data_IF_204751068737
#
_entry.id   IF_204751068737
#
_cell.length_a   1.000
_cell.length_b   1.000
_cell.length_c   1.000
_cell.angle_alpha   90.00
_cell.angle_beta   90.00
_cell.angle_gamma   90.00
#
_symmetry.space_group_name_H-M   'P 1'
#
loop_
_entity.id
_entity.type
_entity.pdbx_description
1 polymer ?
#
# COMPACT_ATOMS: atom_id res chain seq x y z
N UNK A 1 16.04 85.30 -8.16
CA UNK A 1 17.54 85.38 -7.50
C UNK A 1 17.97 84.57 -6.88
N UNK A 2 18.58 83.50 -7.75
CA UNK A 2 19.99 83.03 -7.55
C UNK A 2 19.56 81.14 -8.27
N UNK A 3 20.87 81.28 -9.14
CA UNK A 3 21.15 80.13 -10.06
C UNK A 3 21.90 79.31 -9.46
N UNK A 4 21.22 77.69 -9.12
CA UNK A 4 21.76 76.75 -8.62
C UNK A 4 22.86 76.05 -9.86
N UNK A 5 24.32 76.23 -9.71
CA UNK A 5 25.04 75.71 -10.88
C UNK A 5 24.63 74.13 -10.69
N UNK A 6 24.43 73.43 -11.85
CA UNK A 6 24.86 72.10 -12.21
C UNK A 6 25.93 71.85 -12.18
N UNK A 7 26.72 70.80 -11.92
CA UNK A 7 28.01 70.30 -11.70
C UNK A 7 27.88 68.96 -12.84
N UNK A 8 28.47 68.97 -14.15
CA UNK A 8 28.35 68.29 -14.86
C UNK A 8 29.70 67.04 -14.50
N UNK A 9 29.59 66.20 -14.06
CA UNK A 9 30.23 64.64 -13.83
C UNK A 9 30.96 64.00 -15.29
N UNK A 10 31.63 64.38 -15.72
CA UNK A 10 32.24 63.79 -16.93
C UNK A 10 33.12 62.47 -16.47
N UNK A 11 32.05 61.05 -17.50
CA UNK A 11 32.84 60.28 -16.94
C UNK A 11 34.21 59.90 -17.88
N UNK A 12 35.69 59.32 -17.23
CA UNK A 12 36.37 59.37 -18.23
C UNK A 12 36.17 57.47 -19.22
N UNK A 13 35.96 57.73 -20.31
CA UNK A 13 35.74 56.79 -21.06
C UNK A 13 37.41 56.09 -21.05
N UNK A 14 37.16 54.78 -20.34
CA UNK A 14 38.74 53.79 -20.50
C UNK A 14 38.86 53.45 -21.83
N UNK A 15 39.56 53.37 -23.03
CA UNK A 15 40.13 52.82 -23.71
C UNK A 15 40.70 51.86 -23.98
N UNK A 16 40.43 50.69 -23.60
CA UNK A 16 40.94 49.09 -23.75
C UNK A 16 41.87 48.86 -24.95
N UNK A 17 43.00 49.18 -25.05
CA UNK A 17 43.64 48.60 -26.36
C UNK A 17 43.65 47.19 -25.99
N UNK A 18 43.13 47.01 -27.46
CA UNK A 18 43.22 45.74 -28.16
C UNK A 18 44.11 45.12 -28.91
N UNK A 19 45.33 44.20 -27.64
CA UNK A 19 46.23 43.40 -28.27
C UNK A 19 45.89 42.29 -29.46
N UNK A 20 46.93 42.80 -30.70
CA UNK A 20 46.74 42.58 -31.90
C UNK A 20 47.39 40.56 -31.32
N UNK A 21 46.33 40.09 -31.88
CA UNK A 21 46.25 38.62 -31.66
C UNK A 21 47.07 37.91 -33.02
N UNK A 22 48.28 37.75 -32.35
CA UNK A 22 49.03 36.83 -33.76
C UNK A 22 48.89 35.51 -33.95
N UNK A 23 47.96 35.83 -35.18
CA UNK A 23 47.16 34.41 -35.67
C UNK A 23 48.04 32.96 -36.13
N UNK A 24 49.46 33.60 -36.20
CA UNK A 24 50.27 32.33 -36.66
C UNK A 24 50.87 31.29 -35.45
N UNK A 25 50.48 32.47 -33.77
CA UNK A 25 51.40 31.47 -32.74
C UNK A 25 49.64 30.98 -32.27
N UNK A 26 48.60 31.56 -32.62
CA UNK A 26 47.74 30.60 -31.77
C UNK A 26 47.48 29.53 -33.35
N UNK A 27 47.46 29.26 -34.22
CA UNK A 27 47.49 28.55 -35.29
C UNK A 27 48.34 27.51 -34.52
N UNK A 28 49.88 27.66 -33.97
CA UNK A 28 50.85 26.81 -33.68
C UNK A 28 50.31 25.77 -32.38
N UNK A 29 49.61 26.73 -31.65
CA UNK A 29 49.24 26.82 -30.24
C UNK A 29 48.28 25.66 -29.94
N UNK A 30 47.18 26.08 -31.19
CA UNK A 30 45.99 25.20 -31.08
C UNK A 30 46.53 24.00 -32.03
N UNK A 31 47.31 23.87 -32.51
CA UNK A 31 48.05 22.96 -33.29
C UNK A 31 48.63 21.65 -32.71
N UNK A 32 49.27 22.30 -31.66
CA UNK A 32 50.25 21.30 -30.64
C UNK A 32 49.39 20.76 -29.55
N UNK A 33 48.25 21.61 -28.99
CA UNK A 33 47.12 21.31 -28.29
C UNK A 33 46.29 20.24 -28.79
N UNK A 34 46.22 20.32 -29.72
CA UNK A 34 45.46 18.57 -30.52
C UNK A 34 46.56 17.75 -30.59
N UNK A 35 47.67 18.36 -31.04
CA UNK A 35 48.85 16.53 -31.49
C UNK A 35 48.88 16.28 -29.75
N UNK A 36 49.18 16.92 -28.72
CA UNK A 36 49.51 16.52 -27.43
C UNK A 36 48.14 15.54 -26.89
N UNK A 37 46.73 16.69 -27.24
CA UNK A 37 45.57 15.47 -26.65
C UNK A 37 45.59 14.10 -27.45
N UNK A 38 45.71 14.05 -28.69
CA UNK A 38 45.66 12.94 -29.55
C UNK A 38 46.45 12.12 -29.06
N UNK A 39 47.82 12.19 -28.55
CA UNK A 39 49.19 11.72 -28.18
C UNK A 39 48.54 10.91 -26.34
N UNK A 40 48.11 12.00 -25.68
CA UNK A 40 47.66 11.51 -24.27
C UNK A 40 45.97 10.70 -25.07
N UNK A 41 45.15 10.56 -25.28
CA UNK A 41 44.57 9.80 -25.74
C UNK A 41 44.72 8.67 -25.97
N UNK A 42 45.79 8.02 -26.79
CA UNK A 42 46.81 7.13 -27.45
C UNK A 42 47.15 5.97 -26.59
N UNK A 43 47.95 7.37 -25.47
CA UNK A 43 48.24 6.58 -24.59
C UNK A 43 47.55 5.84 -23.65
N UNK A 44 46.52 6.91 -23.24
CA UNK A 44 45.39 6.55 -22.23
C UNK A 44 45.22 5.18 -22.81
N UNK A 45 44.37 5.25 -24.02
CA UNK A 45 43.78 3.56 -24.51
C UNK A 45 44.49 2.51 -24.59
N UNK A 46 46.16 2.73 -24.82
CA UNK A 46 47.06 1.56 -24.49
C UNK A 46 47.14 1.20 -23.02
N UNK A 47 47.35 2.33 -22.38
CA UNK A 47 47.35 1.67 -21.08
C UNK A 47 45.98 1.51 -20.21
N UNK A 48 44.69 1.41 -21.11
CA UNK A 48 43.86 1.18 -20.63
C UNK A 48 43.63 -0.04 -21.21
N UNK A 49 43.96 -0.76 -22.55
CA UNK A 49 43.77 -2.15 -23.21
C UNK A 49 44.49 -2.80 -22.30
N UNK A 50 45.95 -2.35 -21.84
CA UNK A 50 47.22 -3.56 -21.10
C UNK A 50 46.72 -3.74 -19.64
N UNK A 51 46.01 -2.74 -18.84
CA UNK A 51 45.44 -3.23 -17.54
C UNK A 51 44.01 -3.79 -17.67
N UNK A 52 43.12 -3.80 -18.63
CA UNK A 52 42.07 -4.52 -18.81
C UNK A 52 42.14 -6.40 -18.38
N UNK A 53 43.38 -6.62 -19.07
CA UNK A 53 43.02 -8.49 -18.16
C UNK A 53 43.58 -8.24 -16.54
N UNK A 54 44.18 -7.32 -15.96
CA UNK A 54 44.13 -7.65 -14.58
C UNK A 54 43.01 -6.71 -14.05
N UNK A 55 42.30 -5.57 -14.70
CA UNK A 55 40.90 -5.44 -14.11
C UNK A 55 39.80 -6.57 -13.65
N UNK A 56 40.14 -7.48 -15.25
CA UNK A 56 38.95 -9.01 -15.39
C UNK A 56 39.41 -9.42 -14.37
N UNK A 57 40.73 -10.07 -14.24
CA UNK A 57 41.07 -11.05 -13.48
C UNK A 57 41.00 -9.92 -11.72
N UNK A 58 40.69 -8.81 -11.14
CA UNK A 58 40.69 -8.61 -10.23
C UNK A 58 39.05 -8.11 -9.67
N UNK A 59 38.51 -8.30 -10.37
CA UNK A 59 37.08 -7.87 -10.64
C UNK A 59 35.67 -8.82 -10.68
N UNK A 60 36.58 -9.43 -11.21
CA UNK A 60 35.96 -10.68 -12.00
C UNK A 60 36.38 -12.02 -11.15
N UNK A 61 36.61 -11.91 -10.16
CA UNK A 61 36.18 -13.39 -9.49
C UNK A 61 35.70 -14.50 -9.57
N UNK A 62 35.92 -15.72 -10.46
CA UNK A 62 35.33 -16.62 -10.76
C UNK A 62 34.99 -17.24 -9.82
N UNK A 63 33.52 -17.01 -9.45
CA UNK A 63 33.11 -18.09 -8.32
C UNK A 63 31.59 -17.98 -8.74
N UNK A 64 31.54 -19.21 -8.84
CA UNK A 64 30.22 -20.22 -9.38
C UNK A 64 29.53 -19.60 -10.43
N UNK A 65 30.01 -19.96 -11.64
CA UNK A 65 29.10 -20.73 -13.10
C UNK A 65 27.55 -21.00 -12.74
N UNK A 66 26.55 -20.07 -12.19
CA UNK A 66 25.17 -20.97 -12.03
C UNK A 66 25.00 -21.10 -13.55
N UNK A 67 25.47 -22.49 -14.18
CA UNK A 67 25.14 -23.13 -14.98
C UNK A 67 23.55 -23.43 -15.06
N UNK A 68 23.08 -22.08 -16.04
CA UNK A 68 21.54 -22.63 -16.60
C UNK A 68 21.53 -23.35 -17.61
N UNK A 69 20.44 -24.39 -17.33
CA UNK A 69 20.86 -25.51 -18.43
C UNK A 69 22.04 -26.46 -18.66
N UNK A 70 21.82 -27.28 -18.08
CA UNK A 70 22.83 -28.85 -18.99
C UNK A 70 22.04 -29.22 -20.42
N UNK A 71 22.93 -28.73 -21.26
CA UNK A 71 22.95 -29.72 -22.39
C UNK A 71 23.41 -31.52 -21.84
N UNK A 72 22.56 -31.77 -21.48
CA UNK A 72 22.63 -33.37 -21.94
C UNK A 72 23.16 -33.84 -22.54
N UNK A 73 24.33 -34.27 -22.69
CA UNK A 73 25.20 -34.97 -23.69
C UNK A 73 24.38 -36.41 -24.17
N UNK A 74 23.46 -36.30 -25.78
CA UNK A 74 22.88 -37.43 -26.49
C UNK A 74 23.65 -38.56 -26.27
N UNK A 75 23.33 -39.45 -25.45
CA UNK A 75 24.12 -41.19 -25.67
C UNK A 75 22.99 -41.50 -26.24
N UNK A 76 23.76 -42.01 -27.85
CA UNK A 76 22.96 -42.61 -29.27
C UNK A 76 22.37 -44.09 -28.30
N UNK A 77 21.23 -43.57 -27.83
CA UNK A 77 20.30 -45.22 -27.33
C UNK A 77 18.82 -45.12 -29.13
N UNK A 78 19.59 -46.28 -29.57
CA UNK A 78 19.04 -46.84 -30.55
C UNK A 78 16.94 -46.67 -30.50
N UNK A 79 16.58 -46.28 -31.45
CA UNK A 79 15.07 -45.80 -31.54
C UNK A 79 13.90 -47.16 -30.92
N UNK A 80 13.84 -47.00 -30.01
CA UNK A 80 12.85 -48.09 -29.40
C UNK A 80 11.27 -47.54 -30.07
N UNK A 81 10.70 -48.29 -31.07
CA UNK A 81 9.28 -47.48 -31.32
C UNK A 81 8.53 -47.89 -30.97
N UNK A 82 7.79 -46.85 -29.95
CA UNK A 82 6.82 -46.16 -29.21
C UNK A 82 6.52 -45.46 -28.19
N UNK A 83 7.53 -43.86 -28.02
CA UNK A 83 7.37 -42.54 -27.81
C UNK A 83 5.59 -41.97 -27.96
N UNK A 84 5.01 -41.56 -27.10
CA UNK A 84 4.04 -40.75 -27.96
C UNK A 84 4.27 -39.69 -28.35
N UNK A 85 4.04 -39.21 -29.47
CA UNK A 85 4.49 -38.01 -30.16
C UNK A 85 3.14 -36.90 -29.26
N UNK A 86 4.29 -36.20 -28.80
CA UNK A 86 3.27 -35.09 -28.14
C UNK A 86 3.89 -34.05 -29.11
N UNK A 87 2.43 -33.83 -30.13
CA UNK A 87 2.36 -32.78 -30.97
C UNK A 87 2.21 -31.44 -30.22
N UNK A 88 3.18 -30.76 -30.05
CA UNK A 88 3.27 -29.46 -29.09
C UNK A 88 2.64 -28.61 -30.56
N UNK A 89 1.37 -28.58 -30.55
CA UNK A 89 0.66 -27.14 -31.16
C UNK A 89 1.13 -26.06 -30.64
N UNK A 90 1.81 -25.73 -31.18
CA UNK A 90 2.52 -24.19 -31.36
C UNK A 90 0.73 -23.19 -31.74
N UNK A 91 0.22 -23.03 -31.01
CA UNK A 91 -0.81 -22.32 -31.26
C UNK A 91 0.13 -20.99 -31.38
N UNK A 92 -0.21 -19.93 -32.52
CA UNK A 92 0.42 -18.94 -32.01
C UNK A 92 -0.78 -17.90 -31.62
N UNK A 93 -0.27 -17.13 -31.12
CA UNK A 93 -2.04 -16.32 -30.46
C UNK A 93 -2.05 -14.93 -31.14
N UNK A 94 -3.35 -14.94 -31.62
CA UNK A 94 -3.61 -13.61 -32.54
C UNK A 94 -4.40 -12.52 -31.55
N UNK A 95 -4.59 -11.72 -31.71
CA UNK A 95 -5.32 -10.86 -31.05
C UNK A 95 -6.42 -11.05 -30.59
N UNK A 96 -7.02 -11.51 -31.30
CA UNK A 96 -8.61 -12.00 -30.52
C UNK A 96 -7.90 -12.78 -29.48
N UNK A 97 -7.38 -14.13 -29.29
CA UNK A 97 -7.17 -14.37 -27.94
C UNK A 97 -6.73 -13.77 -26.96
N UNK A 98 -6.37 -12.24 -27.19
CA UNK A 98 -6.40 -11.57 -26.15
C UNK A 98 -7.19 -10.70 -26.01
N UNK A 99 -8.12 -10.63 -26.58
CA UNK A 99 -10.02 -10.39 -26.54
C UNK A 99 -10.54 -11.09 -25.88
N UNK A 100 -10.39 -12.55 -26.17
CA UNK A 100 -11.17 -13.46 -25.72
C UNK A 100 -10.81 -13.72 -24.02
N UNK A 101 -9.45 -13.63 -23.72
CA UNK A 101 -9.42 -13.61 -22.07
C UNK A 101 -9.51 -12.09 -21.66
N UNK A 102 -9.93 -11.15 -22.63
CA UNK A 102 -10.01 -9.65 -21.57
C UNK A 102 -11.68 -10.09 -21.07
N UNK A 103 -12.99 -10.57 -22.33
CA UNK A 103 -13.70 -11.24 -21.97
C UNK A 103 -13.82 -12.00 -20.67
N UNK A 104 -13.27 -12.72 -20.52
CA UNK A 104 -13.33 -13.71 -19.62
C UNK A 104 -13.05 -13.03 -18.23
N UNK A 105 -11.90 -12.43 -18.22
CA UNK A 105 -11.71 -11.30 -16.90
C UNK A 105 -13.17 -10.29 -15.83
N UNK A 106 -13.34 -9.66 -17.55
CA UNK A 106 -14.56 -9.08 -17.28
C UNK A 106 -16.20 -9.84 -17.25
N UNK A 107 -16.18 -10.99 -17.14
CA UNK A 107 -16.52 -11.88 -16.87
C UNK A 107 -16.58 -12.44 -15.25
N UNK A 108 -15.59 -12.42 -14.65
CA UNK A 108 -15.19 -12.65 -13.66
C UNK A 108 -15.54 -11.20 -12.36
N UNK A 109 -15.30 -10.58 -13.11
CA UNK A 109 -16.16 -9.35 -12.59
C UNK A 109 -17.20 -8.80 -12.52
N UNK A 110 -17.68 -9.03 -13.54
CA UNK A 110 -19.41 -8.71 -13.39
C UNK A 110 -20.20 -10.13 -12.70
N UNK A 111 -19.49 -11.27 -12.05
CA UNK A 111 -20.12 -12.44 -11.61
C UNK A 111 -19.77 -11.58 -10.18
N UNK A 112 -18.90 -11.14 -9.86
CA UNK A 112 -18.26 -10.59 -8.25
C UNK A 112 -18.95 -9.37 -8.42
N UNK A 113 -19.76 -8.25 -9.24
CA UNK A 113 -19.99 -7.00 -8.74
C UNK A 113 -21.85 -7.69 -8.13
N UNK A 114 -21.92 -8.72 -8.24
CA UNK A 114 -23.28 -9.40 -7.60
C UNK A 114 -23.25 -9.19 -5.90
N UNK A 115 -21.56 -8.95 -5.74
CA UNK A 115 -21.76 -8.62 -4.03
C UNK A 115 -21.29 -7.47 -3.76
N UNK A 116 -21.13 -6.28 -4.82
CA UNK A 116 -20.91 -4.82 -4.54
C UNK A 116 -22.13 -4.42 -4.96
N UNK A 117 -22.10 -3.12 -4.22
CA UNK A 117 -23.53 -1.79 -3.72
C UNK A 117 -22.56 -0.96 -3.96
N UNK A 118 -23.37 0.01 -4.38
CA UNK A 118 -23.50 1.86 -4.12
C UNK A 118 -23.61 1.95 -2.88
N UNK A 119 -22.78 2.52 -1.91
CA UNK A 119 -23.16 3.28 -0.71
C UNK A 119 -23.32 4.87 -0.94
N UNK A 120 -23.90 5.62 -0.65
CA UNK A 120 -24.17 6.85 -1.17
C UNK A 120 -24.76 7.34 0.67
N UNK A 121 -23.74 8.47 1.35
CA UNK A 121 -24.33 9.05 2.41
C UNK A 121 -24.83 10.43 2.33
N UNK A 122 -26.13 10.61 2.72
CA UNK A 122 -27.02 11.89 2.92
C UNK A 122 -27.12 12.68 3.71
N UNK A 123 -26.74 13.82 3.83
CA UNK A 123 -26.19 14.82 4.97
C UNK A 123 -26.70 16.11 4.82
N UNK A 124 -26.83 17.02 5.72
CA UNK A 124 -27.23 18.34 6.13
C UNK A 124 -26.13 19.06 6.33
N UNK A 125 -25.57 20.14 5.44
CA UNK A 125 -24.73 20.80 5.77
C UNK A 125 -25.60 22.32 6.23
N UNK A 126 -24.81 23.78 6.57
CA UNK A 126 -25.32 24.81 6.51
C UNK A 126 -24.18 25.87 5.77
N UNK A 127 -24.14 26.83 4.84
CA UNK A 127 -23.52 27.63 4.23
C UNK A 127 -22.75 28.61 5.23
N UNK A 128 -22.45 29.77 4.75
CA UNK A 128 -22.04 30.88 5.74
C UNK A 128 -22.87 31.72 6.11
N UNK A 129 -23.71 31.80 5.35
CA UNK A 129 -25.37 32.47 5.73
C UNK A 129 -26.25 31.21 6.59
N UNK A 130 -25.87 30.27 7.18
CA UNK A 130 -27.42 29.58 7.95
C UNK A 130 -28.08 28.83 7.02
N UNK A 131 -27.91 29.15 5.57
CA UNK A 131 -28.80 28.48 4.48
C UNK A 131 -28.28 26.58 4.67
N UNK A 132 -28.94 25.97 5.14
CA UNK A 132 -29.21 24.29 4.49
C UNK A 132 -28.91 23.84 3.15
N UNK A 133 -28.05 22.84 3.48
CA UNK A 133 -27.89 22.14 1.76
C UNK A 133 -27.71 20.77 2.13
N UNK A 134 -28.25 19.97 1.28
CA UNK A 134 -27.92 18.43 1.13
C UNK A 134 -26.64 18.42 0.90
N UNK A 135 -25.93 17.77 0.79
CA UNK A 135 -24.64 17.20 0.69
C UNK A 135 -24.99 15.17 0.67
N UNK A 136 -23.93 15.17 -0.17
CA UNK A 136 -23.83 13.36 -0.86
C UNK A 136 -22.33 13.07 -1.06
N UNK A 137 -22.08 12.10 -0.33
CA UNK A 137 -20.57 11.42 -0.51
C UNK A 137 -21.00 10.00 -0.75
N UNK A 138 -20.58 9.50 -1.90
CA UNK A 138 -20.80 8.23 -2.52
C UNK A 138 -19.38 7.25 -2.44
N UNK A 139 -19.25 6.05 -2.30
CA UNK A 139 -18.49 5.01 -2.68
C UNK A 139 -18.62 3.48 -2.70
N UNK A 140 -17.97 2.55 -2.82
CA UNK A 140 -18.18 1.02 -3.14
C UNK A 140 -18.64 0.66 -1.80
N UNK A 141 -19.55 -0.07 -1.72
CA UNK A 141 -19.05 -1.19 -0.58
C UNK A 141 -19.02 -2.81 -1.13
N UNK A 142 -19.10 -3.81 0.03
CA UNK A 142 -18.81 -5.13 -0.64
C UNK A 142 -19.73 -5.48 0.57
N UNK A 143 -20.44 -6.98 0.47
CA UNK A 143 -21.21 -7.80 0.94
C UNK A 143 -20.36 -8.61 1.52
N UNK A 144 -20.32 -9.16 3.13
CA UNK A 144 -19.08 -9.60 3.21
C UNK A 144 -19.80 -10.81 3.93
N UNK A 145 -20.92 -10.78 4.33
CA UNK A 145 -21.88 -11.90 5.00
C UNK A 145 -23.41 -11.29 4.75
N UNK A 146 -23.85 -12.52 4.82
CA UNK A 146 -25.26 -13.07 4.77
C UNK A 146 -25.50 -13.68 6.06
N UNK A 147 -26.19 -13.29 6.82
CA UNK A 147 -27.13 -13.41 7.70
C UNK A 147 -28.27 -14.28 7.96
N UNK A 148 -29.18 -14.51 6.88
CA UNK A 148 -30.36 -14.26 6.72
C UNK A 148 -31.25 -13.20 6.56
N UNK A 149 -31.17 -12.75 7.42
CA UNK A 149 -32.34 -11.40 7.17
C UNK A 149 -31.90 -10.52 6.83
N UNK A 150 -30.43 -10.21 7.00
CA UNK A 150 -29.74 -9.24 6.88
C UNK A 150 -28.70 -9.20 5.75
N UNK A 151 -27.92 -8.65 5.00
CA UNK A 151 -26.45 -8.02 4.53
C UNK A 151 -25.54 -7.33 5.22
N UNK A 152 -24.34 -7.83 5.72
CA UNK A 152 -23.44 -6.79 6.11
C UNK A 152 -22.41 -6.76 5.37
N UNK A 153 -22.76 -4.99 4.96
CA UNK A 153 -21.92 -4.66 4.23
C UNK A 153 -20.18 -3.70 4.50
N UNK A 154 -19.17 -3.90 3.94
CA UNK A 154 -17.82 -3.60 4.44
C UNK A 154 -17.75 -2.09 3.31
N UNK A 155 -17.83 -0.72 3.60
CA UNK A 155 -17.63 0.57 3.27
C UNK A 155 -16.52 1.32 4.00
N UNK A 156 -15.81 2.32 3.11
CA UNK A 156 -15.12 2.95 4.43
C UNK A 156 -15.63 4.22 4.98
N UNK A 157 -15.64 4.84 6.15
CA UNK A 157 -16.19 5.27 7.17
C UNK A 157 -16.34 6.66 6.38
N UNK A 158 -15.42 7.29 5.81
CA UNK A 158 -15.41 8.74 5.24
C UNK A 158 -16.73 9.11 4.21
N UNK A 159 -17.81 7.70 3.71
CA UNK A 159 -18.62 7.89 3.43
C UNK A 159 -19.36 7.97 3.73
N UNK A 160 -19.90 7.58 5.18
CA UNK A 160 -20.93 8.06 6.15
C UNK A 160 -20.71 8.85 7.04
N UNK A 161 -19.37 9.37 7.29
CA UNK A 161 -19.49 10.16 8.31
C UNK A 161 -19.88 11.54 8.81
N UNK A 162 -20.42 12.18 8.06
CA UNK A 162 -21.27 13.29 7.69
C UNK A 162 -22.52 13.21 7.38
N UNK A 163 -23.27 11.45 7.25
CA UNK A 163 -24.31 11.60 6.85
C UNK A 163 -25.22 11.16 8.00
N UNK A 164 -26.61 11.54 7.96
CA UNK A 164 -27.76 11.56 8.79
C UNK A 164 -28.53 10.42 8.09
N UNK A 165 -28.53 10.46 7.23
CA UNK A 165 -28.99 8.90 6.15
C UNK A 165 -27.90 8.16 5.17
N UNK A 166 -28.34 6.83 5.42
CA UNK A 166 -27.10 6.04 4.66
C UNK A 166 -27.69 5.09 3.36
N UNK A 167 -28.15 5.11 1.80
CA UNK A 167 -28.63 4.25 1.51
C UNK A 167 -27.41 3.71 0.57
N UNK A 168 -27.93 2.79 -0.08
CA UNK A 168 -27.39 1.19 -0.29
C UNK A 168 -28.30 1.09 -1.69
N UNK A 169 -26.98 1.14 -3.05
CA UNK A 169 -27.96 0.63 -4.49
C UNK A 169 -27.04 -0.56 -5.02
N UNK A 170 -27.94 -1.92 -5.25
CA UNK A 170 -27.50 -2.85 -5.95
C UNK A 170 -26.99 -2.75 -7.08
N UNK A 171 -26.80 -4.14 -7.61
CA UNK A 171 -26.46 -3.87 -8.83
C UNK A 171 -27.38 -3.97 -10.10
N UNK A 172 -28.56 -3.82 -9.73
CA UNK A 172 -29.81 -4.06 -10.63
C UNK A 172 -30.99 -2.92 -9.89
N UNK A 173 -30.13 -1.94 -9.45
CA UNK A 173 -30.69 -0.67 -9.04
C UNK A 173 -31.62 -0.52 -8.40
N UNK A 174 -31.50 -1.79 -7.51
CA UNK A 174 -32.99 -1.77 -6.10
C UNK A 174 -32.13 -1.11 -5.35
N UNK A 175 -32.94 -0.47 -4.43
CA UNK A 175 -32.30 0.22 -3.03
C UNK A 175 -32.84 0.06 -1.88
N UNK A 176 -31.71 0.03 -0.69
CA UNK A 176 -32.44 -0.05 1.13
C UNK A 176 -31.86 1.60 2.02
N UNK A 177 -32.34 1.27 2.39
CA UNK A 177 -31.63 2.27 3.80
C UNK A 177 -30.55 0.90 4.46
N UNK A 178 -29.27 1.61 4.81
CA UNK A 178 -28.75 0.83 6.02
C UNK A 178 -28.21 1.11 7.65
N UNK A 179 -28.05 0.85 8.34
CA UNK A 179 -27.36 1.13 9.51
C UNK A 179 -26.01 0.81 9.43
N UNK A 180 -25.24 1.70 10.06
CA UNK A 180 -24.32 1.69 10.73
C UNK A 180 -24.24 0.76 12.02
N UNK A 181 -23.55 -0.38 11.86
CA UNK A 181 -23.35 -1.39 12.76
C UNK A 181 -22.33 -1.33 13.80
N UNK A 182 -21.24 -1.17 12.73
CA UNK A 182 -19.59 -0.98 13.70
C UNK A 182 -18.58 -0.39 12.98
N UNK A 183 -17.53 0.41 13.62
CA UNK A 183 -16.56 1.15 12.67
C UNK A 183 -15.17 1.04 13.36
N UNK A 184 -14.56 1.10 12.67
CA UNK A 184 -12.96 1.14 13.02
C UNK A 184 -12.55 2.50 12.59
N UNK A 185 -11.89 3.67 13.37
CA UNK A 185 -11.25 4.49 13.44
C UNK A 185 -9.58 4.67 12.72
N UNK A 186 -9.19 3.61 13.21
CA UNK A 186 -8.14 2.88 12.16
C UNK A 186 -7.86 2.99 11.10
N UNK A 187 -8.52 2.32 11.14
CA UNK A 187 -8.74 1.76 9.30
C UNK A 187 -9.57 2.79 8.47
N UNK A 188 -10.33 3.47 9.35
CA UNK A 188 -11.33 4.16 8.14
C UNK A 188 -12.47 2.76 7.24
N UNK A 189 -12.75 1.82 8.11
CA UNK A 189 -13.45 0.53 7.34
C UNK A 189 -14.70 0.99 8.44
N UNK A 190 -16.24 0.78 7.99
CA UNK A 190 -17.43 0.79 8.68
C UNK A 190 -18.15 -0.73 7.92
N UNK A 191 -18.67 -0.47 9.02
CA UNK A 191 -19.78 -1.97 8.68
C UNK A 191 -21.30 -1.58 8.79
N UNK A 192 -21.44 -1.76 7.50
CA UNK A 192 -23.21 -1.59 7.69
C UNK A 192 -24.01 -2.38 7.55
N UNK A 193 -25.33 -2.48 8.20
CA UNK A 193 -25.90 -3.49 7.81
C UNK A 193 -27.60 -3.05 7.26
N UNK A 194 -28.02 -3.99 6.15
CA UNK A 194 -28.93 -3.73 4.68
C UNK A 194 -29.96 -5.07 5.61
N UNK A 195 -30.89 -4.44 5.89
CA UNK A 195 -32.42 -5.60 6.25
C UNK A 195 -32.82 -6.08 4.75
N UNK A 196 -32.92 -7.09 4.37
CA UNK A 196 -33.40 -8.29 3.61
C UNK A 196 -35.02 -7.67 2.79
N UNK A 197 -35.58 -7.62 3.94
CA UNK A 197 -37.17 -6.86 3.76
C UNK A 197 -37.22 -5.59 3.19
N UNK A 198 -36.15 -5.12 3.26
CA UNK A 198 -36.29 -3.62 2.22
C UNK A 198 -36.55 -3.77 0.48
N UNK A 199 -35.88 -5.16 0.71
CA UNK A 199 -35.88 -5.75 -0.72
C UNK A 199 -36.16 -6.32 -1.43
N UNK A 200 -36.52 -6.19 -3.00
CA UNK A 200 -37.09 -7.41 -3.66
C UNK A 200 -37.01 -8.53 -4.05
N UNK A 201 -37.42 -9.60 -3.92
CA UNK A 201 -37.42 -11.15 -3.92
C UNK A 201 -35.97 -11.01 -5.24
N UNK A 202 -35.86 -10.49 -6.21
CA UNK A 202 -35.16 -10.62 -7.36
C UNK A 202 -33.53 -10.26 -6.95
N UNK A 203 -33.55 -9.22 -5.73
CA UNK A 203 -32.18 -8.67 -5.44
C UNK A 203 -31.78 -9.71 -4.69
N UNK A 204 -32.69 -10.38 -3.83
CA UNK A 204 -32.17 -11.66 -2.66
C UNK A 204 -32.11 -12.97 -3.43
N UNK A 205 -32.66 -13.19 -4.58
CA UNK A 205 -31.93 -14.16 -5.03
C UNK A 205 -30.81 -14.63 -5.83
N UNK A 206 -30.09 -13.28 -6.37
CA UNK A 206 -28.47 -12.49 -7.05
C UNK A 206 -27.59 -12.48 -6.48
N UNK A 207 -27.82 -11.78 -5.47
CA UNK A 207 -27.16 -10.88 -4.38
C UNK A 207 -26.45 -12.45 -3.86
N UNK A 208 -24.93 -12.28 -3.66
CA UNK A 208 -24.15 -13.33 -2.83
C UNK A 208 -23.35 -12.32 -1.69
N UNK A 209 -22.96 -12.51 -0.72
CA UNK A 209 -21.54 -12.44 0.24
C UNK A 209 -20.23 -12.88 -0.82
N UNK A 210 -19.27 -11.74 -0.53
CA UNK A 210 -18.57 -12.07 -1.36
C UNK A 210 -17.30 -13.32 -0.64
N UNK A 211 -16.57 -14.08 -1.67
CA UNK A 211 -16.69 -15.10 -1.19
C UNK A 211 -14.30 -13.98 -0.38
N UNK A 212 -14.26 -14.34 0.90
CA UNK A 212 -12.90 -13.65 1.08
C UNK A 212 -11.83 -14.78 0.70
N UNK A 213 -10.54 -14.39 1.02
CA UNK A 213 -9.34 -15.24 0.35
C UNK A 213 -8.42 -15.27 1.54
N UNK A 214 -8.63 -16.59 1.69
CA UNK A 214 -7.78 -16.96 2.75
C UNK A 214 -6.17 -16.74 3.03
N UNK A 215 -5.80 -16.21 1.07
CA UNK A 215 -4.12 -16.22 0.95
C UNK A 215 -3.88 -14.64 1.36
N UNK A 216 -3.05 -15.10 2.20
CA UNK A 216 -2.11 -13.68 2.63
C UNK A 216 -1.03 -12.95 1.54
N UNK A 217 -0.53 -13.71 0.67
CA UNK A 217 0.53 -13.50 -0.24
C UNK A 217 0.04 -13.44 -1.69
N UNK A 218 -0.43 -11.95 -2.35
CA UNK A 218 0.27 -11.53 -3.54
C UNK A 218 1.34 -11.33 -4.24
N UNK A 219 2.35 -12.10 -4.87
CA UNK A 219 3.07 -12.00 -5.52
C UNK A 219 3.01 -11.05 -6.75
N UNK A 220 4.24 -9.90 -6.87
CA UNK A 220 4.31 -8.95 -8.00
C UNK A 220 3.84 -9.62 -9.40
N UNK A 221 3.21 -9.08 -9.93
CA UNK A 221 2.72 -9.15 -11.39
C UNK A 221 1.54 -10.68 -11.73
N UNK A 222 1.04 -10.93 -10.51
CA UNK A 222 -0.24 -11.07 -10.34
C UNK A 222 -1.44 -10.36 -10.74
N UNK A 223 -2.51 -11.09 -11.99
CA UNK A 223 -3.34 -10.41 -12.58
C UNK A 223 -4.90 -10.24 -10.91
N UNK A 224 -4.87 -9.32 -10.89
CA UNK A 224 -6.26 -8.77 -10.32
C UNK A 224 -7.42 -8.13 -10.97
N UNK A 225 -8.40 -8.00 -10.53
CA UNK A 225 -9.50 -7.54 -10.95
C UNK A 225 -9.96 -6.35 -10.08
N UNK A 226 -10.18 -4.91 -10.31
CA UNK A 226 -10.84 -3.81 -9.21
C UNK A 226 -12.53 -4.02 -9.68
N UNK A 227 -13.09 -4.20 -8.74
CA UNK A 227 -14.67 -3.69 -8.35
C UNK A 227 -15.29 -3.28 -7.56
N UNK A 228 -16.12 -2.18 -7.76
CA UNK A 228 -16.05 -1.15 -7.15
C UNK A 228 -16.90 0.31 -7.51
N UNK A 229 -16.40 1.44 -7.12
CA UNK A 229 -15.63 2.15 -7.83
C UNK A 229 -14.89 3.42 -7.95
N UNK A 230 -13.49 2.34 -8.68
CA UNK A 230 -11.81 2.70 -8.15
C UNK A 230 -11.75 4.17 -9.26
N UNK A 231 -12.84 4.39 -10.57
CA UNK A 231 -12.88 5.71 -10.48
C UNK A 231 -13.81 6.88 -10.26
N UNK A 232 -14.59 6.44 -9.68
CA UNK A 232 -15.93 7.07 -8.84
C UNK A 232 -16.87 6.72 -9.29
N UNK A 233 -17.24 5.56 -10.40
CA UNK A 233 -18.29 5.69 -11.12
C UNK A 233 -18.60 3.75 -10.38
N UNK A 234 -20.29 3.50 -9.80
CA UNK A 234 -20.52 2.96 -9.03
C UNK A 234 -20.51 1.03 -10.18
N UNK A 235 -19.94 -0.38 -9.35
CA UNK A 235 -19.77 -1.34 -11.08
C UNK A 235 -19.14 -1.48 -11.25
N UNK A 236 -17.80 -0.54 -11.91
CA UNK A 236 -17.00 -0.09 -12.59
C UNK A 236 -15.88 -1.49 -12.27
N UNK A 237 -15.46 -2.08 -13.51
CA UNK A 237 -14.28 -3.12 -13.70
C UNK A 237 -13.22 -3.12 -14.29
N UNK A 238 -12.07 -2.81 -13.25
CA UNK A 238 -10.89 -2.64 -14.50
C UNK A 238 -10.11 -3.47 -14.29
N UNK A 239 -9.06 -3.69 -15.03
CA UNK A 239 -8.10 -5.64 -14.86
C UNK A 239 -6.40 -4.83 -14.64
N UNK A 240 -5.94 -5.51 -14.06
CA UNK A 240 -4.12 -5.30 -13.72
C UNK A 240 -3.39 -6.07 -13.44
N UNK A 241 -2.43 -5.90 -12.44
CA UNK A 241 -1.41 -6.65 -12.10
C UNK A 241 -1.11 -5.70 -10.57
N UNK A 242 -0.95 -6.71 -9.56
CA UNK A 242 -0.11 -6.24 -8.35
C UNK A 242 1.44 -5.54 -8.91
N UNK A 243 1.70 -4.72 -8.35
CA UNK A 243 3.00 -4.06 -8.98
C UNK A 243 4.20 -3.88 -7.28
N UNK A 244 3.47 -4.33 -5.88
CA UNK A 244 3.75 -4.50 -4.86
C UNK A 244 2.90 -5.01 -4.03
N UNK A 245 3.53 -5.86 -2.84
CA UNK A 245 2.69 -6.35 -1.69
C UNK A 245 3.35 -6.53 -0.25
N UNK A 246 4.56 -5.93 -0.49
CA UNK A 246 5.56 -5.52 0.40
C UNK A 246 5.98 -4.43 1.68
N UNK A 247 5.06 -3.49 0.90
CA UNK A 247 4.94 -1.83 1.65
C UNK A 247 4.35 -2.41 2.57
N UNK A 248 4.44 -2.00 3.84
CA UNK A 248 3.62 -1.94 5.02
C UNK A 248 3.45 -0.54 5.59
N UNK A 249 1.99 -0.35 6.07
CA UNK A 249 1.72 1.14 6.83
C UNK A 249 1.88 1.01 8.28
N UNK A 250 2.25 1.37 8.77
CA UNK A 250 2.30 1.59 10.57
C UNK A 250 0.65 2.13 10.66
N UNK A 251 -0.38 1.80 11.42
CA UNK A 251 -1.32 2.94 12.48
C UNK A 251 -0.82 2.54 13.82
N UNK A 252 -2.14 3.00 14.38
CA UNK A 252 -2.07 3.12 15.61
C UNK A 252 -2.53 1.39 16.28
N UNK A 253 -1.71 0.73 16.68
CA UNK A 253 -1.89 -0.62 17.18
C UNK A 253 -2.03 -1.68 16.02
N UNK A 254 -2.04 -1.33 15.09
CA UNK A 254 -1.53 -2.25 13.93
C UNK A 254 -0.63 -1.70 12.75
N UNK A 255 -0.02 -2.85 12.19
CA UNK A 255 0.27 -2.78 10.59
C UNK A 255 0.14 -3.60 9.63
N UNK A 256 -0.28 -3.15 8.51
CA UNK A 256 -0.96 -3.37 7.20
C UNK A 256 -0.14 -3.75 6.05
N UNK A 257 0.04 -4.89 5.68
CA UNK A 257 0.75 -4.66 3.81
C UNK A 257 -0.57 -4.32 2.99
N UNK A 258 0.05 -3.45 2.20
CA UNK A 258 -0.25 -2.79 1.39
C UNK A 258 -0.45 -3.63 -0.21
N UNK A 259 -1.35 -3.43 -0.67
CA UNK A 259 -1.24 -4.07 -2.17
C UNK A 259 -1.23 -2.94 -3.12
N UNK A 260 -0.38 -2.35 -4.04
CA UNK A 260 -0.50 -1.71 -4.67
C UNK A 260 -0.57 -2.51 -6.59
N UNK A 261 -1.02 -1.71 -7.02
CA UNK A 261 -1.60 -2.02 -8.05
C UNK A 261 -0.74 -1.21 -9.91
N UNK A 262 -1.21 -1.56 -10.81
CA UNK A 262 -1.06 -0.79 -12.20
C UNK A 262 -2.52 -0.24 -12.36
N UNK A 263 -3.69 -0.50 -11.85
CA UNK A 263 -5.02 -0.24 -12.23
C UNK A 263 -5.19 1.44 -11.80
N UNK A 264 -5.75 2.46 -12.68
CA UNK A 264 -6.09 3.40 -12.32
C UNK A 264 -6.82 3.02 -11.05
N UNK A 265 -6.61 4.88 -10.17
CA UNK A 265 -7.66 4.61 -9.13
C UNK A 265 -7.63 6.41 -8.93
N UNK A 266 -8.87 7.02 -8.59
CA UNK A 266 -9.26 8.63 -8.42
C UNK A 266 -8.93 8.45 -6.65
N UNK A 267 -8.54 9.52 -6.12
CA UNK A 267 -8.73 9.29 -4.73
C UNK A 267 -9.55 9.36 -3.97
N UNK A 268 -11.25 9.59 -4.45
CA UNK A 268 -12.54 8.88 -3.90
C UNK A 268 -12.77 6.86 -4.56
N UNK A 269 -11.56 6.60 -4.99
CA UNK A 269 -11.87 5.04 -5.25
C UNK A 269 -12.18 4.41 -4.40
N UNK A 270 -12.85 3.35 -4.41
CA UNK A 270 -13.25 2.74 -3.55
C UNK A 270 -13.63 1.30 -3.82
N UNK A 271 -14.01 0.12 -3.25
CA UNK A 271 -14.09 -1.47 -3.58
C UNK A 271 -13.23 -2.21 -2.92
N UNK A 272 -13.27 -3.53 -4.27
CA UNK A 272 -12.28 -4.12 -3.54
C UNK A 272 -11.42 -4.83 -4.70
N UNK A 273 -10.20 -5.54 -4.60
CA UNK A 273 -9.49 -6.61 -5.62
C UNK A 273 -9.84 -7.63 -5.52
N UNK A 274 -10.02 -8.23 -6.60
CA UNK A 274 -10.15 -9.81 -6.92
C UNK A 274 -9.34 -10.85 -7.64
N UNK A 275 -9.06 -12.07 -7.07
CA UNK A 275 -8.33 -12.59 -8.00
C UNK A 275 -9.26 -13.50 -9.18
N UNK A 276 -8.39 -14.42 -9.76
CA UNK A 276 -9.23 -14.90 -10.93
C UNK A 276 -10.01 -16.00 -10.49
N UNK A 277 -10.11 -16.18 -9.55
CA UNK A 277 -11.09 -17.61 -9.07
C UNK A 277 -12.76 -15.85 -8.29
N UNK A 278 -12.74 -14.78 -8.26
CA UNK A 278 -13.62 -14.11 -7.81
C UNK A 278 -13.79 -13.96 -6.36
N UNK A 279 -12.57 -14.51 -5.74
CA UNK A 279 -11.99 -14.06 -4.48
C UNK A 279 -11.94 -12.90 -4.34
N UNK A 280 -12.15 -12.48 -3.03
CA UNK A 280 -11.65 -10.62 -2.28
C UNK A 280 -10.42 -10.94 -2.00
N UNK A 281 -8.95 -10.59 -2.25
CA UNK A 281 -7.82 -10.23 -2.13
C UNK A 281 -7.53 -9.17 -1.34
N UNK A 282 -7.95 -7.88 -1.41
CA UNK A 282 -7.87 -6.91 -0.62
C UNK A 282 -9.00 -5.88 -1.03
N UNK A 283 -9.61 -4.98 -0.04
CA UNK A 283 -10.16 -3.75 0.50
C UNK A 283 -9.33 -2.87 -0.37
N UNK A 284 -10.11 -1.51 -1.19
CA UNK A 284 -9.18 -0.95 -1.91
C UNK A 284 -9.67 0.35 -0.59
N UNK A 285 -8.38 0.57 -0.07
CA UNK A 285 -8.64 1.66 0.59
C UNK A 285 -7.38 2.95 -0.13
N UNK A 286 -7.62 4.16 -0.76
CA UNK A 286 -6.80 5.10 -1.11
C UNK A 286 -5.82 5.78 -0.24
N UNK A 287 -6.65 6.04 1.15
CA UNK A 287 -5.79 6.92 1.89
C UNK A 287 -4.31 6.25 2.19
N UNK A 288 -4.03 4.55 1.96
CA UNK A 288 -2.75 4.21 2.53
C UNK A 288 -2.38 4.03 1.26
N UNK A 289 -2.53 4.70 -0.47
CA UNK A 289 -1.44 5.19 -1.00
C UNK A 289 -0.44 6.40 -0.53
N UNK A 290 0.69 6.16 -1.30
CA UNK A 290 1.71 6.78 -1.12
C UNK A 290 1.42 7.73 -2.15
N UNK A 291 2.57 8.96 -2.25
CA UNK A 291 2.28 10.03 -2.94
C UNK A 291 2.54 9.52 -4.65
N UNK A 292 3.16 8.79 -4.75
CA UNK A 292 3.70 8.49 -5.96
C UNK A 292 2.39 7.28 -6.44
N UNK A 293 1.57 6.32 -5.65
CA UNK A 293 0.42 5.96 -6.51
C UNK A 293 -0.69 6.28 -6.03
N UNK A 294 -1.21 7.43 -5.89
CA UNK A 294 -2.08 7.88 -5.55
C UNK A 294 -3.06 7.81 -6.21
N UNK A 295 -2.73 7.79 -8.37
CA UNK A 295 -3.57 7.80 -9.50
C UNK A 295 -3.99 6.19 -9.39
N UNK A 296 -3.30 5.49 -8.76
CA UNK A 296 -3.24 3.30 -8.51
C UNK A 296 -4.53 3.39 -7.69
N UNK A 297 -4.98 1.67 -7.99
CA UNK A 297 -5.82 1.22 -6.70
C UNK A 297 -4.38 0.67 -5.59
N UNK A 298 -4.61 1.06 -4.53
CA UNK A 298 -4.08 0.64 -3.35
C UNK A 298 -5.54 0.31 -2.48
N UNK A 299 -4.80 -1.19 -2.03
CA UNK A 299 -5.47 -2.13 -1.11
C UNK A 299 -4.86 -2.54 0.20
N UNK A 300 -5.55 -2.82 1.26
CA UNK A 300 -5.18 -3.47 2.76
C UNK A 300 -6.04 -5.00 1.88
N UNK A 301 -4.27 -6.06 2.49
CA UNK A 301 -5.06 -7.36 2.34
C UNK A 301 -6.22 -7.75 3.02
N UNK A 302 -7.04 -8.60 2.71
CA UNK A 302 -8.21 -8.93 2.74
C UNK A 302 -7.81 -9.50 4.06
N UNK A 303 -6.85 -11.07 4.32
CA UNK A 303 -6.49 -11.95 4.95
C UNK A 303 -6.02 -11.21 6.91
N UNK A 304 -5.80 -10.05 6.36
CA UNK A 304 -5.07 -8.96 7.69
C UNK A 304 -6.34 -8.26 8.46
N UNK A 305 -7.20 -8.23 7.59
CA UNK A 305 -8.60 -7.35 8.25
C UNK A 305 -9.34 -8.18 8.28
N UNK A 306 -9.56 -9.66 8.01
CA UNK A 306 -10.46 -10.85 8.39
C UNK A 306 -11.25 -10.77 10.05
N UNK A 307 -10.07 -10.79 10.59
CA UNK A 307 -10.89 -10.92 12.12
C UNK A 307 -11.34 -9.51 12.63
N UNK A 308 -10.84 -8.25 12.10
CA UNK A 308 -11.51 -6.90 12.64
C UNK A 308 -13.06 -7.14 11.72
N UNK A 309 -12.71 -7.47 10.41
CA UNK A 309 -13.95 -7.95 10.26
C UNK A 309 -15.28 -8.71 10.51
N UNK A 310 -14.64 -9.87 10.74
CA UNK A 310 -15.39 -10.76 12.17
C UNK A 310 -15.98 -9.94 12.68
N UNK A 311 -15.22 -9.08 13.98
CA UNK A 311 -15.48 -8.60 15.08
C UNK A 311 -16.54 -7.45 14.97
N UNK A 312 -16.28 -6.76 14.01
CA UNK A 312 -17.10 -5.70 13.24
C UNK A 312 -18.58 -6.26 12.63
N UNK A 313 -18.56 -7.82 12.25
CA UNK A 313 -19.67 -8.47 11.92
C UNK A 313 -20.56 -8.89 13.01
N UNK A 314 -19.68 -8.92 14.38
CA UNK A 314 -20.49 -9.62 15.59
C UNK A 314 -20.43 -7.48 16.10
N UNK A 315 -21.15 -6.67 15.74
CA UNK A 315 -21.07 -5.26 16.22
C UNK A 315 -20.44 -4.91 17.21
N UNK A 316 -19.25 -5.45 17.65
CA UNK A 316 -17.79 -5.08 18.12
C UNK A 316 -17.03 -4.18 17.30
N UNK A 317 -16.69 -3.27 18.08
CA UNK A 317 -15.17 -2.46 18.15
C UNK A 317 -14.01 -3.06 18.65
N UNK A 318 -12.69 -2.82 17.40
CA UNK A 318 -11.71 -2.64 18.34
C UNK A 318 -11.34 -2.24 19.14
N UNK A 319 -10.21 -2.91 20.09
CA UNK A 319 -10.15 -2.66 21.34
C UNK A 319 -8.60 -1.46 20.98
N UNK A 320 -8.45 -0.58 21.70
CA UNK A 320 -7.36 0.82 21.64
C UNK A 320 -6.21 0.45 23.17
N UNK A 321 -5.56 0.34 22.46
CA UNK A 321 -4.15 1.05 23.71
C UNK A 321 -3.41 1.90 23.29
N UNK A 322 -3.15 2.33 21.83
CA UNK A 322 -3.03 3.80 21.31
C UNK A 322 -1.57 3.90 21.03
N UNK A 323 -0.87 2.62 20.81
CA UNK A 323 0.99 2.39 20.52
C UNK A 323 1.05 2.22 19.00
N UNK A 324 2.22 3.23 18.25
CA UNK A 324 2.31 2.77 17.15
C UNK A 324 3.97 1.90 17.21
N UNK A 325 3.61 0.56 16.30
CA UNK A 325 5.29 0.03 16.65
C UNK A 325 5.66 -0.47 15.44
N UNK A 326 7.07 -1.17 16.58
CA UNK A 326 7.65 -1.60 15.03
C UNK A 326 8.02 -3.11 15.68
N UNK A 327 8.20 -4.31 15.18
CA UNK A 327 8.70 -5.98 15.11
C UNK A 327 10.37 -5.37 15.61
N UNK A 328 11.10 -6.04 16.77
CA UNK A 328 12.48 -5.99 16.34
C UNK A 328 13.28 -7.23 16.10
N UNK A 329 13.44 -7.11 15.07
CA UNK A 329 13.99 -8.37 14.55
C UNK A 329 15.41 -8.89 14.90
N UNK A 330 15.63 -10.04 14.74
CA UNK A 330 16.96 -10.18 15.22
C UNK A 330 18.07 -9.05 14.50
N UNK A 331 18.19 -9.09 13.17
CA UNK A 331 19.07 -8.03 13.03
C UNK A 331 18.90 -6.61 14.02
N UNK A 332 17.93 -6.12 13.82
CA UNK A 332 17.72 -4.47 14.40
C UNK A 332 18.06 -5.25 15.89
N UNK A 333 17.64 -6.13 16.62
CA UNK A 333 18.52 -6.79 18.05
C UNK A 333 19.79 -6.42 18.09
N UNK A 334 20.82 -7.10 17.24
CA UNK A 334 21.73 -7.19 17.16
C UNK A 334 22.38 -5.38 16.80
N UNK A 335 22.09 -5.24 15.78
CA UNK A 335 22.55 -4.27 15.60
C UNK A 335 22.38 -2.45 16.19
N UNK A 336 21.19 -2.48 17.30
CA UNK A 336 21.15 -1.58 18.12
C UNK A 336 20.85 -2.16 19.47
N UNK A 337 21.74 -2.99 19.88
CA UNK A 337 21.49 -3.36 21.19
C UNK A 337 20.21 -3.92 22.02
N UNK A 338 19.17 -4.03 21.12
CA UNK A 338 17.57 -3.57 21.26
C UNK A 338 17.36 -5.12 22.09
N UNK A 339 16.36 -5.08 23.30
CA UNK A 339 15.74 -6.44 23.46
C UNK A 339 14.81 -6.95 22.70
N UNK A 340 14.60 -7.76 22.47
CA UNK A 340 13.64 -9.08 21.69
C UNK A 340 12.17 -8.29 22.23
N UNK A 341 11.27 -8.03 20.77
CA UNK A 341 9.65 -7.63 21.24
C UNK A 341 9.44 -6.77 20.54
N UNK A 342 8.16 -5.47 20.91
CA UNK A 342 7.92 -4.78 20.03
C UNK A 342 8.48 -3.42 20.74
N UNK A 343 9.26 -2.56 19.57
CA UNK A 343 9.54 -1.15 19.75
C UNK A 343 8.47 -0.41 19.53
N UNK A 344 8.38 0.16 20.82
CA UNK A 344 7.39 1.75 20.37
C UNK A 344 7.89 2.96 19.69
N UNK A 345 7.60 2.73 18.87
CA UNK A 345 7.39 4.34 17.62
C UNK A 345 6.93 5.55 18.49
N UNK A 346 5.58 4.91 18.75
CA UNK A 346 4.97 6.44 19.07
C UNK A 346 3.96 5.59 20.12
N UNK A 347 3.70 7.08 20.97
CA UNK A 347 2.30 6.62 22.20
C UNK A 347 1.31 7.93 21.55
N UNK A 348 0.30 7.59 21.40
CA UNK A 348 -1.24 8.55 20.68
C UNK A 348 -1.26 9.33 22.16
N UNK A 349 -1.60 10.42 22.31
CA UNK A 349 -2.06 11.39 23.19
C UNK A 349 -3.12 10.74 23.45
N UNK A 350 -3.31 10.96 25.03
CA UNK A 350 -4.39 10.78 26.07
C UNK A 350 -4.74 8.84 25.97
N UNK A 351 -3.96 8.66 25.30
CA UNK A 351 -4.41 6.61 25.29
C UNK A 351 -4.26 6.28 26.33
N UNK A 352 -4.69 4.89 26.34
CA UNK A 352 -4.35 3.67 27.78
C UNK A 352 -3.09 3.80 27.95
N UNK A 353 -1.85 3.54 26.80
CA UNK A 353 -0.93 3.64 27.29
C UNK A 353 -0.17 4.28 27.81
N UNK A 354 -0.58 5.69 27.32
CA UNK A 354 0.04 7.23 27.71
C UNK A 354 -0.29 7.45 29.05
N UNK A 355 -1.45 7.21 29.72
CA UNK A 355 -2.20 7.13 30.89
C UNK A 355 -1.27 6.03 31.92
N UNK A 356 -1.10 4.84 31.51
CA UNK A 356 -0.44 4.02 31.99
C UNK A 356 1.17 4.26 32.14
N UNK A 357 1.73 4.75 31.80
CA UNK A 357 2.87 5.84 31.54
C UNK A 357 3.99 5.29 30.70
N UNK A 358 3.42 3.94 29.42
CA UNK A 358 3.91 4.12 28.73
C UNK A 358 4.72 4.81 27.59
N UNK A 359 6.41 4.87 27.50
CA UNK A 359 6.65 5.76 26.57
C UNK A 359 7.27 5.22 25.26
N UNK A 360 7.30 6.30 24.50
CA UNK A 360 8.30 6.09 23.67
C UNK A 360 9.82 5.36 23.53
N UNK A 361 10.23 4.46 22.70
CA UNK A 361 11.55 3.76 22.85
C UNK A 361 11.46 2.59 23.78
N UNK A 362 10.37 2.11 24.53
CA UNK A 362 10.07 0.84 25.07
C UNK A 362 10.50 -0.04 24.33
N UNK A 363 10.57 -1.29 24.76
CA UNK A 363 10.53 -2.78 24.11
C UNK A 363 9.64 -3.33 24.51
N UNK A 364 8.02 -3.17 24.03
CA UNK A 364 6.78 -4.37 24.97
C UNK A 364 7.42 -5.90 25.03
N UNK A 365 7.16 -6.63 25.56
CA UNK A 365 8.13 -8.00 25.93
C UNK A 365 6.57 -9.03 26.30
N UNK A 366 5.60 -8.56 27.11
CA UNK A 366 4.69 -9.72 27.52
C UNK A 366 3.13 -8.12 27.39
N UNK A 367 1.85 -9.24 27.16
CA UNK A 367 0.65 -8.41 27.24
C UNK A 367 0.01 -9.91 28.46
N UNK A 368 -0.14 -9.60 29.49
CA UNK A 368 -0.07 -10.44 31.36
C UNK A 368 0.40 -11.77 31.01
N UNK A 369 0.25 -12.81 30.62
CA UNK A 369 1.06 -14.08 30.43
C UNK A 369 1.76 -14.27 29.08
N UNK A 370 0.95 -13.50 28.42
CA UNK A 370 1.14 -13.85 26.85
C UNK A 370 2.88 -13.00 26.37
N UNK A 371 3.66 -13.84 25.74
CA UNK A 371 4.59 -13.08 25.35
C UNK A 371 4.76 -12.95 23.88
N UNK A 372 5.26 -11.52 23.93
CA UNK A 372 5.14 -10.95 22.48
C UNK A 372 6.08 -10.74 21.64
N UNK A 373 6.20 -11.21 20.66
CA UNK A 373 7.65 -10.88 20.13
C UNK A 373 7.59 -10.17 18.63
N UNK A 374 6.49 -10.61 17.95
CA UNK A 374 6.13 -9.78 16.50
C UNK A 374 4.82 -9.18 17.01
N UNK A 375 4.90 -8.20 15.54
CA UNK A 375 3.28 -6.94 15.47
C UNK A 375 2.25 -7.85 15.48
N UNK A 376 2.03 -9.28 14.59
CA UNK A 376 1.11 -9.92 14.78
C UNK A 376 0.45 -10.73 16.00
N UNK A 377 1.41 -11.16 16.88
CA UNK A 377 1.01 -10.94 18.50
C UNK A 377 0.25 -9.61 18.93
N UNK A 378 1.01 -9.24 18.71
CA UNK A 378 0.49 -7.49 19.41
C UNK A 378 -0.94 -7.36 18.78
N UNK A 379 -0.39 -7.54 17.78
CA UNK A 379 -2.40 -7.31 16.74
C UNK A 379 -3.42 -8.17 17.18
N UNK A 380 -3.26 -9.52 17.86
CA UNK A 380 -3.80 -10.17 18.07
C UNK A 380 -4.56 -10.20 19.28
N UNK A 381 -3.72 -9.67 20.29
CA UNK A 381 -3.80 -9.34 21.76
C UNK A 381 -4.93 -8.25 21.46
N UNK A 382 -4.69 -7.23 20.40
CA UNK A 382 -5.63 -6.04 20.90
C UNK A 382 -6.88 -6.45 20.12
N UNK A 383 -6.92 -7.23 19.41
CA UNK A 383 -8.32 -7.51 18.37
C UNK A 383 -9.03 -8.46 19.45
N UNK A 384 -8.42 -9.60 20.10
CA UNK A 384 -8.81 -10.34 21.42
C UNK A 384 -9.16 -9.45 22.53
N UNK A 385 -8.81 -8.04 23.25
CA UNK A 385 -9.28 -7.41 24.04
C UNK A 385 -10.61 -6.83 24.08
N UNK A 386 -11.44 -6.56 24.64
CA UNK A 386 -12.71 -6.05 25.27
C UNK A 386 -12.38 -4.45 25.65
N UNK A 387 -13.08 -3.70 25.43
CA UNK A 387 -13.40 -2.14 26.07
C UNK A 387 -13.51 -2.53 27.56
N UNK A 388 -12.69 -1.64 28.37
CA UNK A 388 -12.72 -1.54 29.85
C UNK A 388 -11.65 -2.71 30.53
N UNK A 389 -11.68 -3.82 29.36
CA UNK A 389 -10.73 -4.76 30.17
C UNK A 389 -9.28 -4.61 30.85
N UNK A 390 -8.99 -4.96 32.04
CA UNK A 390 -7.80 -4.64 32.82
C UNK A 390 -6.32 -5.76 32.09
N UNK A 391 -5.46 -5.20 31.89
CA UNK A 391 -4.05 -6.27 31.33
C UNK A 391 -3.00 -5.86 32.09
N UNK A 392 -2.16 -6.27 32.27
CA UNK A 392 -0.87 -5.95 32.40
C UNK A 392 0.36 -5.84 31.07
N UNK A 393 0.92 -5.04 31.01
CA UNK A 393 1.95 -4.62 30.09
C UNK A 393 3.35 -5.00 30.17
N UNK A 394 4.50 -5.75 29.99
CA UNK A 394 5.28 -5.79 30.28
C UNK A 394 6.33 -4.88 29.25
N UNK A 395 7.14 -4.12 30.11
CA UNK A 395 8.19 -3.52 28.63
C UNK A 395 9.50 -3.61 29.17
N UNK A 396 10.34 -3.41 28.76
CA UNK A 396 11.85 -3.47 28.40
C UNK A 396 11.92 -1.95 28.42
N UNK A 397 12.72 -1.33 29.64
CA UNK A 397 13.08 -0.04 29.41
C UNK A 397 14.65 0.51 29.40
N UNK A 398 14.75 1.47 28.52
CA UNK A 398 16.18 1.94 28.74
C UNK A 398 16.74 2.88 30.14
N UNK A 399 17.49 1.97 31.08
CA UNK A 399 17.68 3.10 32.42
C UNK A 399 18.81 3.60 32.16
N UNK A 400 18.99 5.05 32.89
CA UNK A 400 20.59 5.82 32.93
C UNK A 400 21.57 5.27 33.52
N UNK A 401 21.75 4.29 33.63
CA UNK A 401 22.86 2.94 33.40
C UNK A 401 23.27 2.48 32.10
N UNK A 402 22.23 2.56 30.73
CA UNK A 402 22.03 1.68 29.36
C UNK A 402 22.26 0.64 29.61
N UNK A 403 21.23 -0.10 30.73
CA UNK A 403 20.77 -1.39 30.66
C UNK A 403 19.20 -1.47 30.41
N UNK A 404 19.04 -2.00 30.18
CA UNK A 404 17.39 -2.66 30.06
C UNK A 404 16.78 -3.05 31.17
N UNK A 405 15.76 -2.48 31.78
CA UNK A 405 14.85 -2.78 33.15
C UNK A 405 13.34 -3.49 32.89
N UNK A 406 13.17 -4.28 33.28
CA UNK A 406 11.85 -4.64 33.25
C UNK A 406 11.25 -3.70 34.02
N UNK A 407 9.77 -3.12 33.12
CA UNK A 407 8.51 -2.46 34.12
C UNK A 407 7.30 -3.02 33.50
N UNK A 408 6.45 -2.97 34.76
CA UNK A 408 5.02 -3.36 34.43
C UNK A 408 4.24 -2.46 34.29
N UNK A 409 3.12 -1.78 33.76
CA UNK A 409 1.83 -1.00 34.03
C UNK A 409 0.89 -1.89 33.43
N UNK A 410 -0.06 -1.20 34.40
CA UNK A 410 -1.66 -1.77 34.38
C UNK A 410 -2.49 -0.72 33.15
N UNK A 411 -2.98 -1.57 32.42
CA UNK A 411 -3.32 -0.82 31.21
C UNK A 411 -4.80 -1.11 31.52
N UNK A 412 -6.24 0.04 31.15
CA UNK A 412 -7.29 -0.31 30.69
C UNK A 412 -7.39 -0.26 28.89
N UNK A 413 -7.63 -1.10 28.75
CA UNK A 413 -7.94 -0.84 27.04
C UNK A 413 -9.22 0.23 26.76
N UNK A 414 -9.23 0.57 25.81
CA UNK A 414 -10.85 1.75 25.72
C UNK A 414 -11.06 1.17 23.84
N UNK A 415 -11.89 1.75 23.24
CA UNK A 415 -11.62 1.78 21.92
C UNK A 415 -11.54 3.36 21.68
N UNK A 416 -11.22 3.63 20.28
CA UNK A 416 -10.95 4.57 19.29
C UNK A 416 -11.80 5.06 19.29
N UNK A 417 -12.23 6.43 19.76
CA UNK A 417 -13.30 7.73 19.60
C UNK A 417 -13.14 8.56 18.81
N UNK A 418 -13.76 8.94 18.22
CA UNK A 418 -13.67 10.36 17.24
C UNK A 418 -13.78 11.67 18.03
N UNK A 419 -12.66 12.41 18.01
CA UNK A 419 -12.23 13.36 18.62
C UNK A 419 -13.07 14.68 17.69
#
# INVERSE_FOLDING_TARGET
MDKKKQEEYHFVKEHIKKIPIDRKKLRTRLFGTILLAVLFGVVAAAVFAALRPVFDNLLYRKDNTVVISGEDEISEETPEENAPVYITETQLMEPEDYQVLQNKLYAIGREANKSVVAVRGIGEATDWFDNAYETESQGAGIIVADTGDEYLVVTEKKVISDASQVEVTFYNNDTASAVLQAYDENTGIAMLCVEKRQLSADTTDQVAAATLSSFSALSQGTIVIAIGSPLGEPFSILTGNVTSSSYEVSTVDANYKVISTDINASDAGSGALINLKGEVVGLMLQSYSTREAQSTVTAISISQISKLLEKMSNGESPAYLGLEICTVTAEIAKSNELPKGIYIKQVSPDSPAMQAGIQVGDVLTKIDSKEILTAEQYEDCILNAKDGQQSTVTVKRMGADGKYQDLRFKVVFGTLQEN
#
